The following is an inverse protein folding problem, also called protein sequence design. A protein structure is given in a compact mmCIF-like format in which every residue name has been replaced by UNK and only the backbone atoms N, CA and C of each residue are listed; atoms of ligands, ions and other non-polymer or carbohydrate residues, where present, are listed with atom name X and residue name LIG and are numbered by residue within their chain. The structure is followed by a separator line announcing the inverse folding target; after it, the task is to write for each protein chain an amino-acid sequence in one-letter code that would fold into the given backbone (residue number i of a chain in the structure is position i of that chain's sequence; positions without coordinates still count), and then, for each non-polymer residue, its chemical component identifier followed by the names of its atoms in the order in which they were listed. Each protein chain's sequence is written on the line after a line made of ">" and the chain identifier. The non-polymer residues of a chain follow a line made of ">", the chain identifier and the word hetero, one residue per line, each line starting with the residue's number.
data_IF_292504077996
#
_entry.id   IF_292504077996
#
_cell.length_a   1.000
_cell.length_b   1.000
_cell.length_c   1.000
_cell.angle_alpha   90.00
_cell.angle_beta   90.00
_cell.angle_gamma   90.00
#
_symmetry.space_group_name_H-M   'P 1'
#
loop_
_entity.id
_entity.type
_entity.pdbx_description
1 polymer ?
#
# COMPACT_ATOMS: atom_id res chain seq x y z
N UNK A 1 -14.06 -8.94 -33.58
CA UNK A 1 -14.45 -9.28 -31.84
C UNK A 1 -15.33 -7.83 -31.88
N UNK A 2 -16.30 -8.54 -30.90
CA UNK A 2 -17.39 -7.69 -30.90
C UNK A 2 -17.57 -7.16 -28.79
N UNK A 3 -16.24 -7.01 -28.13
CA UNK A 3 -16.39 -7.00 -27.24
C UNK A 3 -15.41 -4.92 -27.62
N UNK A 4 -16.48 -4.13 -26.97
CA UNK A 4 -16.05 -2.88 -26.53
C UNK A 4 -15.24 -3.16 -25.32
N UNK A 5 -14.12 -2.59 -25.51
CA UNK A 5 -13.44 -1.87 -24.54
C UNK A 5 -13.50 -0.66 -23.72
N UNK A 6 -14.29 -0.09 -23.10
CA UNK A 6 -14.72 0.91 -22.22
C UNK A 6 -13.39 1.23 -21.68
N UNK A 7 -12.68 2.28 -22.25
CA UNK A 7 -11.08 2.51 -21.27
C UNK A 7 -11.64 3.05 -19.39
N UNK A 8 -11.05 2.24 -18.88
CA UNK A 8 -10.90 2.36 -17.81
C UNK A 8 -10.38 3.58 -17.13
N UNK A 9 -11.35 5.01 -16.65
CA UNK A 9 -10.75 5.97 -16.59
C UNK A 9 -9.66 5.50 -15.37
N UNK A 10 -8.61 5.95 -15.40
CA UNK A 10 -7.40 6.12 -14.13
C UNK A 10 -8.12 7.00 -13.10
N UNK A 11 -7.87 6.48 -11.73
CA UNK A 11 -7.67 7.03 -10.61
C UNK A 11 -6.45 8.36 -10.86
N UNK A 12 -6.88 9.99 -10.07
CA UNK A 12 -5.99 10.53 -9.96
C UNK A 12 -6.12 11.13 -9.17
N UNK A 13 -4.89 10.97 -7.97
CA UNK A 13 -3.93 10.19 -8.28
C UNK A 13 -3.48 9.08 -8.30
N UNK A 14 -2.98 8.22 -9.29
CA UNK A 14 -2.84 7.32 -9.54
C UNK A 14 -2.19 6.42 -8.44
N UNK A 15 -2.45 5.15 -8.03
CA UNK A 15 -1.37 4.01 -7.17
C UNK A 15 -0.44 4.06 -8.04
N UNK A 16 0.41 4.29 -7.13
CA UNK A 16 2.47 4.09 -7.75
C UNK A 16 2.57 2.79 -7.94
N UNK A 17 2.17 2.17 -7.45
CA UNK A 17 2.40 0.58 -7.48
C UNK A 17 2.24 -0.11 -8.87
N UNK A 18 0.54 0.05 -9.21
CA UNK A 18 -0.26 -0.70 -10.57
C UNK A 18 -0.24 0.59 -11.28
N UNK A 19 -0.28 1.63 -11.03
CA UNK A 19 -0.19 3.05 -12.00
C UNK A 19 -1.64 3.31 -12.45
N UNK A 20 -2.73 2.73 -11.80
CA UNK A 20 -3.77 2.92 -12.33
C UNK A 20 -4.62 1.47 -12.60
N UNK A 21 -4.24 0.90 -12.69
CA UNK A 21 -4.61 -0.65 -13.27
C UNK A 21 -5.17 -1.47 -12.02
N UNK A 22 -4.71 -1.06 -11.03
CA UNK A 22 -5.32 -1.92 -9.70
C UNK A 22 -5.28 -3.52 -9.97
N UNK A 23 -4.19 -3.91 -10.80
CA UNK A 23 -3.93 -5.10 -10.93
C UNK A 23 -2.06 -5.22 -11.10
N UNK A 24 -1.81 -6.77 -10.37
CA UNK A 24 -0.44 -6.52 -10.74
C UNK A 24 -0.01 -7.64 -11.41
N UNK A 25 1.50 -8.38 -11.38
CA UNK A 25 1.57 -9.27 -11.80
C UNK A 25 1.45 -10.59 -10.65
N UNK A 26 0.97 -11.28 -10.86
CA UNK A 26 0.98 -12.55 -9.22
C UNK A 26 2.35 -12.99 -8.87
N UNK A 27 2.49 -12.63 -8.19
CA UNK A 27 3.84 -12.97 -7.06
C UNK A 27 4.03 -14.89 -7.72
N UNK A 28 3.23 -15.45 -7.52
CA UNK A 28 3.57 -16.71 -7.71
C UNK A 28 3.84 -17.37 -8.59
N UNK A 29 3.22 -16.98 -9.71
CA UNK A 29 3.72 -16.86 -11.62
C UNK A 29 3.94 -15.94 -12.34
N UNK A 30 4.67 -15.11 -11.39
CA UNK A 30 5.21 -14.40 -12.17
C UNK A 30 4.83 -13.21 -13.24
N UNK A 31 3.18 -13.06 -13.57
CA UNK A 31 2.75 -12.70 -14.56
C UNK A 31 2.35 -13.87 -15.65
N UNK A 32 2.80 -15.23 -15.36
CA UNK A 32 2.50 -16.29 -16.37
C UNK A 32 0.97 -16.92 -16.59
N UNK A 33 0.50 -16.77 -15.39
CA UNK A 33 -0.85 -17.79 -15.07
C UNK A 33 -0.46 -19.08 -14.91
N UNK A 34 0.93 -19.46 -15.37
CA UNK A 34 1.24 -21.09 -14.96
C UNK A 34 2.42 -20.93 -13.99
N UNK A 35 2.50 -22.69 -13.23
CA UNK A 35 3.19 -23.10 -12.28
C UNK A 35 4.41 -23.97 -12.85
N UNK A 36 4.25 -24.67 -14.19
CA UNK A 36 5.31 -25.36 -15.24
C UNK A 36 5.28 -24.66 -16.28
N UNK A 37 7.29 -25.07 -16.51
CA UNK A 37 7.66 -24.51 -17.64
C UNK A 37 7.67 -22.54 -17.58
N UNK A 38 7.65 -22.18 -16.45
CA UNK A 38 7.42 -20.65 -16.58
C UNK A 38 8.14 -19.51 -16.93
N UNK A 39 9.88 -20.09 -17.38
CA UNK A 39 10.36 -19.55 -18.02
C UNK A 39 10.04 -19.53 -19.42
N UNK A 40 9.66 -20.83 -20.15
CA UNK A 40 8.87 -20.54 -21.33
C UNK A 40 7.98 -19.61 -21.68
N UNK A 41 8.15 -18.83 -22.77
CA UNK A 41 6.61 -18.00 -23.44
C UNK A 41 5.49 -19.08 -23.93
N UNK A 42 5.57 -20.30 -24.66
CA UNK A 42 4.96 -21.20 -24.86
C UNK A 42 5.37 -22.50 -24.31
N UNK A 43 3.83 -23.49 -23.65
CA UNK A 43 4.15 -24.44 -23.55
C UNK A 43 4.84 -25.86 -24.83
N UNK A 44 5.44 -26.69 -24.40
CA UNK A 44 6.19 -27.12 -25.04
C UNK A 44 4.94 -28.14 -25.90
N UNK A 45 4.40 -28.66 -26.84
CA UNK A 45 3.99 -29.55 -27.50
C UNK A 45 3.32 -30.88 -26.67
N UNK A 46 2.25 -31.54 -26.54
CA UNK A 46 1.80 -32.11 -25.91
C UNK A 46 1.45 -32.07 -24.21
N UNK A 47 2.14 -31.20 -23.59
CA UNK A 47 2.07 -30.44 -22.41
C UNK A 47 1.14 -29.79 -22.23
N UNK A 48 0.36 -30.16 -20.89
CA UNK A 48 -0.88 -29.68 -19.96
C UNK A 48 -0.69 -27.86 -19.25
N UNK A 49 -0.98 -26.81 -19.83
CA UNK A 49 -0.77 -25.98 -17.96
C UNK A 49 -1.58 -26.33 -17.30
N UNK A 50 -0.40 -26.12 -16.14
CA UNK A 50 -0.45 -26.26 -14.92
C UNK A 50 -1.02 -25.03 -14.59
N UNK A 51 -2.20 -24.51 -13.71
CA UNK A 51 -2.71 -23.29 -14.00
C UNK A 51 -2.41 -22.84 -12.21
N UNK A 52 -1.69 -21.88 -12.37
CA UNK A 52 -1.33 -21.22 -10.96
C UNK A 52 -2.97 -20.99 -10.26
N UNK A 53 -2.91 -21.41 -8.86
CA UNK A 53 -3.65 -21.72 -8.19
C UNK A 53 -4.49 -20.28 -7.83
N UNK A 54 -3.27 -19.56 -7.08
CA UNK A 54 -3.10 -17.97 -6.59
C UNK A 54 -4.30 -17.26 -7.94
N UNK A 55 -3.88 -16.97 -9.11
CA UNK A 55 -4.34 -16.04 -9.41
C UNK A 55 -5.37 -16.72 -10.69
N UNK A 56 -5.94 -18.32 -10.87
CA UNK A 56 -6.39 -18.53 -11.64
C UNK A 56 -6.68 -18.94 -12.97
N UNK A 57 -5.09 -18.84 -13.20
CA UNK A 57 -4.89 -18.65 -14.69
C UNK A 57 -3.93 -17.79 -15.22
N UNK A 58 -5.15 -16.60 -14.59
CA UNK A 58 -4.89 -15.08 -15.22
C UNK A 58 -3.36 -14.41 -15.54
N UNK A 59 -2.84 -14.99 -14.62
CA UNK A 59 -1.37 -13.96 -14.54
C UNK A 59 -1.44 -12.99 -12.99
N UNK A 60 -2.07 -12.37 -13.53
CA UNK A 60 -2.85 -10.98 -12.87
C UNK A 60 -2.79 -11.31 -11.09
N UNK A 61 -2.64 -10.74 -10.30
CA UNK A 61 -3.22 -10.33 -8.82
C UNK A 61 -3.92 -8.73 -8.70
N UNK A 62 -4.76 -8.81 -7.62
CA UNK A 62 -4.63 -7.57 -7.10
C UNK A 62 -3.35 -6.69 -7.07
N UNK A 63 -3.34 -5.17 -6.84
CA UNK A 63 -2.53 -4.16 -6.22
C UNK A 63 -3.06 -4.20 -4.62
N UNK A 64 -2.41 -5.13 -4.02
CA UNK A 64 -2.00 -5.19 -2.20
C UNK A 64 -1.86 -3.52 -1.82
N UNK A 65 -1.20 -2.93 -2.48
CA UNK A 65 -1.05 -1.41 -2.36
C UNK A 65 -2.62 -0.61 -2.15
N UNK A 66 -3.00 -0.61 -3.90
CA UNK A 66 -4.44 -0.31 -4.20
C UNK A 66 -5.44 -0.83 -3.29
N UNK A 67 -5.55 -2.03 -3.01
CA UNK A 67 -6.86 -3.11 -2.85
C UNK A 67 -7.38 -3.32 -4.28
N UNK A 68 -6.96 -3.05 -5.46
CA UNK A 68 -7.72 -3.06 -6.61
C UNK A 68 -8.09 -2.39 -7.00
N UNK A 69 -8.17 -1.06 -6.12
CA UNK A 69 -9.13 0.50 -6.31
C UNK A 69 -8.16 0.84 -7.60
N UNK A 70 -6.79 0.74 -8.37
CA UNK A 70 -5.87 2.12 -8.92
C UNK A 70 -5.70 3.14 -8.27
N UNK A 71 -6.49 3.36 -7.33
CA UNK A 71 -6.22 4.78 -6.58
C UNK A 71 -4.73 4.84 -5.81
N UNK A 72 -4.41 6.15 -5.93
CA UNK A 72 -3.32 6.34 -4.62
C UNK A 72 -4.28 6.07 -3.26
N UNK A 73 -3.33 5.40 -2.20
CA UNK A 73 -3.80 5.51 -1.08
C UNK A 73 -2.43 6.46 -0.36
N UNK A 74 -2.93 7.44 0.32
CA UNK A 74 -1.83 7.95 1.76
C UNK A 74 -1.82 7.15 2.84
N UNK A 75 -0.59 6.81 3.46
CA UNK A 75 -0.30 6.37 4.35
C UNK A 75 -1.23 6.55 5.64
N UNK A 76 -1.86 5.16 5.86
CA UNK A 76 -2.85 5.41 6.62
C UNK A 76 -1.88 5.13 8.42
N UNK A 77 -1.85 6.01 9.11
CA UNK A 77 -1.11 5.91 10.17
C UNK A 77 -1.29 7.63 10.59
N UNK A 78 0.22 7.32 11.58
CA UNK A 78 -0.01 8.90 12.38
C UNK A 78 0.72 9.97 11.56
N UNK A 79 0.24 11.05 11.45
CA UNK A 79 0.98 12.30 10.69
C UNK A 79 1.61 12.70 11.39
N UNK A 80 2.91 13.03 11.66
CA UNK A 80 4.07 13.34 12.31
C UNK A 80 3.48 14.86 11.89
N UNK A 81 3.17 15.78 12.79
CA UNK A 81 3.21 16.88 12.27
C UNK A 81 4.69 17.94 12.35
N UNK A 82 5.61 17.91 11.61
CA UNK A 82 6.63 18.40 11.36
C UNK A 82 5.77 20.13 11.54
N UNK A 83 6.03 20.48 11.97
CA UNK A 83 5.71 21.87 12.79
C UNK A 83 6.63 22.05 12.30
N UNK A 84 7.43 23.04 10.84
CA UNK A 84 7.94 24.04 10.43
C UNK A 84 7.17 24.67 8.84
N UNK A 85 6.76 25.07 8.76
CA UNK A 85 6.02 26.67 7.44
C UNK A 85 5.07 25.38 6.57
N UNK A 86 3.81 25.51 6.20
CA UNK A 86 3.58 26.57 5.64
C UNK A 86 1.92 27.28 6.15
N UNK A 87 2.50 28.94 5.99
CA UNK A 87 1.48 29.84 6.53
C UNK A 87 0.47 30.08 5.44
N UNK A 88 -0.66 29.03 5.38
CA UNK A 88 -1.48 29.60 4.05
C UNK A 88 -2.79 29.11 4.88
N UNK A 89 -3.29 30.17 6.01
CA UNK A 89 -4.26 30.19 5.74
C UNK A 89 -5.68 29.37 5.25
N UNK A 90 -6.52 29.19 6.29
CA UNK A 90 -7.94 29.18 6.34
C UNK A 90 -8.55 28.96 7.81
N UNK A 91 -9.07 30.20 8.19
CA UNK A 91 -10.02 30.41 9.37
C UNK A 91 -11.19 29.85 9.39
N UNK A 92 -11.29 28.45 10.18
CA UNK A 92 -12.57 28.79 11.21
C UNK A 92 -12.04 27.31 12.42
N UNK A 93 -12.49 28.03 13.42
CA UNK A 93 -12.44 28.29 15.09
C UNK A 93 -12.85 26.69 15.49
N UNK A 94 -12.05 26.62 16.68
CA UNK A 94 -11.93 25.28 17.67
C UNK A 94 -11.49 24.90 18.72
N UNK A 95 -11.39 26.23 19.80
CA UNK A 95 -11.26 26.06 20.88
C UNK A 95 -11.05 24.90 21.66
N UNK A 96 -10.35 23.66 21.39
CA UNK A 96 -10.19 22.82 22.92
C UNK A 96 -8.37 22.69 23.64
N UNK A 97 -8.15 22.59 25.11
CA UNK A 97 -7.41 22.92 25.65
C UNK A 97 -6.58 21.78 26.03
N UNK A 98 -5.19 21.56 25.92
CA UNK A 98 -4.51 20.60 26.83
C UNK A 98 -4.44 19.17 26.16
N UNK A 99 -3.56 18.83 25.68
CA UNK A 99 -2.83 17.93 25.69
C UNK A 99 -1.18 17.88 26.24
N UNK A 100 -0.82 17.54 27.17
CA UNK A 100 0.28 17.11 28.03
C UNK A 100 0.50 15.91 26.36
N UNK A 101 2.14 16.06 26.01
CA UNK A 101 3.06 15.07 25.34
C UNK A 101 3.04 14.19 25.80
N UNK A 102 2.57 12.77 25.49
CA UNK A 102 3.23 11.42 26.18
C UNK A 102 4.51 11.16 26.15
N UNK A 103 5.84 11.71 25.26
CA UNK A 103 6.91 12.26 25.47
C UNK A 103 7.15 12.37 26.78
N UNK A 104 6.23 13.83 27.71
CA UNK A 104 6.55 14.73 28.66
C UNK A 104 6.46 13.33 30.03
N UNK A 105 5.42 12.47 29.47
CA UNK A 105 5.53 11.58 30.83
C UNK A 105 6.58 10.14 30.71
N UNK A 106 7.28 9.84 29.28
CA UNK A 106 8.04 8.68 29.39
C UNK A 106 9.46 9.82 30.00
N UNK A 107 10.22 11.01 29.73
CA UNK A 107 10.86 11.40 30.86
C UNK A 107 11.13 11.89 31.99
N UNK A 108 9.82 11.49 32.64
CA UNK A 108 9.64 11.65 34.24
C UNK A 108 9.75 10.66 35.16
N UNK A 109 10.21 9.36 34.38
CA UNK A 109 10.41 7.68 34.88
C UNK A 109 11.93 7.54 35.34
N UNK A 110 12.96 8.12 34.71
CA UNK A 110 14.08 7.56 34.99
C UNK A 110 15.51 8.18 35.76
N UNK A 111 14.73 8.74 36.93
CA UNK A 111 15.27 9.55 37.79
C UNK A 111 14.63 9.35 39.25
N UNK A 112 14.85 8.21 39.92
CA UNK A 112 14.74 7.59 40.92
C UNK A 112 14.98 6.12 41.61
N UNK A 113 16.40 6.18 40.90
CA UNK A 113 17.28 5.10 41.39
C UNK A 113 18.78 5.38 41.99
N UNK A 114 19.28 6.49 42.32
CA UNK A 114 20.59 6.58 42.62
C UNK A 114 20.12 8.26 43.42
N UNK A 115 19.88 7.22 45.42
CA UNK A 115 20.48 8.13 46.06
C UNK A 115 19.86 7.48 47.60
N UNK A 116 20.16 6.09 47.73
CA UNK A 116 19.75 5.54 49.09
C UNK A 116 20.83 4.96 49.72
N UNK A 117 21.80 5.17 49.80
CA UNK A 117 22.31 4.42 50.63
C UNK A 117 23.26 5.79 51.45
N UNK A 118 23.53 6.24 52.38
CA UNK A 118 24.26 6.12 53.55
C UNK A 118 24.83 5.15 54.05
#
# INVERSE_FOLDING_TARGET
>A
SNVRKESITKSDPPCVVCRGSGRVDCSDCNGRGRTNHIQLTMLPKGEWPKWCRHCGGSGLGYCNRCLGTGEYRYIMGFHFMNKDNDRVRDNRVGNRQGSHSFTELLLNNDQSDLDSKM
#
